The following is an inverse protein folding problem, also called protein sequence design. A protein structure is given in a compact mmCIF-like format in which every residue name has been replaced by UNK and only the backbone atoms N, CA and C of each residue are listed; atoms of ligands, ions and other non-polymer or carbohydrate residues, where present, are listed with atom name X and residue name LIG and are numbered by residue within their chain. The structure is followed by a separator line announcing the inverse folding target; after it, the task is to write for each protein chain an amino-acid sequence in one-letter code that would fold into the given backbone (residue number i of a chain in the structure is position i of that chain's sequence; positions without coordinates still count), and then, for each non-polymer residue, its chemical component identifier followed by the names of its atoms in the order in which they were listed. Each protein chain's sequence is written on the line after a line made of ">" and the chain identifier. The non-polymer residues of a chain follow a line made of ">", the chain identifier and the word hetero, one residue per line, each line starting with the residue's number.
data_IF_877530774515
#
_entry.id   IF_877530774515
#
_cell.length_a   1.000
_cell.length_b   1.000
_cell.length_c   1.000
_cell.angle_alpha   90.00
_cell.angle_beta   90.00
_cell.angle_gamma   90.00
#
_symmetry.space_group_name_H-M   'P 1'
#
loop_
_entity.id
_entity.type
_entity.pdbx_description
1 polymer ?
#
# COMPACT_ATOMS: atom_id res chain seq x y z
N UNK A 1 0.21 6.30 -24.12
CA UNK A 1 -0.61 6.38 -25.24
C UNK A 1 0.24 5.31 -26.32
N UNK A 2 1.23 6.63 -26.46
CA UNK A 2 1.52 6.15 -28.18
C UNK A 2 2.36 5.49 -28.09
N UNK A 3 2.63 4.28 -27.41
CA UNK A 3 3.94 3.08 -26.90
C UNK A 3 2.39 2.00 -27.76
N UNK A 4 1.14 2.28 -26.95
CA UNK A 4 0.56 1.01 -27.58
C UNK A 4 -0.42 0.90 -28.88
N UNK A 5 0.02 2.16 -29.53
CA UNK A 5 -0.19 2.31 -31.16
C UNK A 5 0.74 1.70 -32.19
N UNK A 6 2.39 1.48 -31.69
CA UNK A 6 3.37 0.74 -32.40
C UNK A 6 3.32 -0.77 -32.72
N UNK A 7 2.56 -1.09 -31.39
CA UNK A 7 2.09 -2.65 -31.81
C UNK A 7 1.55 -3.07 -32.80
N UNK A 8 0.35 -1.78 -33.41
CA UNK A 8 -0.56 -2.13 -34.36
C UNK A 8 -0.25 -1.91 -35.37
N UNK A 9 1.05 -1.16 -35.92
CA UNK A 9 1.56 -0.14 -37.01
C UNK A 9 2.32 -1.15 -38.10
N UNK A 10 2.61 -2.32 -37.22
CA UNK A 10 3.69 -3.35 -37.69
C UNK A 10 3.70 -5.26 -37.75
N UNK A 11 2.33 -4.87 -38.24
CA UNK A 11 1.68 -6.47 -38.18
C UNK A 11 2.97 -7.56 -39.08
N UNK A 12 3.98 -8.04 -38.85
CA UNK A 12 4.52 -9.07 -39.35
C UNK A 12 5.90 -9.48 -38.52
N UNK A 13 6.87 -8.33 -38.05
CA UNK A 13 8.20 -8.54 -37.68
C UNK A 13 7.67 -9.04 -35.89
N UNK A 14 8.17 -10.13 -35.47
CA UNK A 14 7.82 -10.29 -34.49
C UNK A 14 9.43 -10.21 -33.50
N UNK A 15 10.52 -9.48 -34.21
CA UNK A 15 11.50 -8.89 -33.27
C UNK A 15 11.22 -7.41 -33.11
N UNK A 16 10.52 -6.52 -33.63
CA UNK A 16 10.10 -5.42 -33.45
C UNK A 16 9.11 -5.48 -32.76
N UNK A 17 8.20 -6.51 -32.15
CA UNK A 17 7.34 -6.70 -31.39
C UNK A 17 8.00 -6.76 -29.76
N UNK A 18 9.31 -7.42 -30.32
CA UNK A 18 9.98 -7.95 -28.70
C UNK A 18 11.17 -6.84 -27.91
N UNK A 19 11.16 -5.70 -29.38
CA UNK A 19 11.90 -4.71 -28.65
C UNK A 19 10.82 -3.87 -28.21
N UNK A 20 9.73 -3.44 -29.05
CA UNK A 20 8.75 -2.65 -28.17
C UNK A 20 8.27 -3.04 -27.19
N UNK A 21 7.72 -4.24 -26.97
CA UNK A 21 7.74 -4.66 -25.38
C UNK A 21 8.47 -4.83 -24.33
N UNK A 22 9.82 -4.96 -25.10
CA UNK A 22 11.06 -4.24 -23.85
C UNK A 22 11.23 -3.31 -23.73
N UNK A 23 10.78 -2.43 -24.25
CA UNK A 23 10.85 -0.60 -24.60
C UNK A 23 9.82 -0.58 -23.31
N UNK A 24 8.85 -0.77 -23.60
CA UNK A 24 7.24 -0.49 -22.60
C UNK A 24 7.35 -1.37 -20.96
N UNK A 25 8.56 -2.25 -21.10
CA UNK A 25 8.34 -3.02 -19.74
C UNK A 25 9.80 -2.63 -18.68
N UNK A 26 10.85 -2.19 -19.73
CA UNK A 26 11.30 -0.70 -19.52
C UNK A 26 11.28 0.51 -18.66
N UNK A 27 10.71 1.07 -19.77
CA UNK A 27 9.78 2.46 -19.45
C UNK A 27 8.66 2.11 -18.04
N UNK A 28 8.13 0.99 -17.99
CA UNK A 28 6.85 0.77 -16.87
C UNK A 28 7.37 0.69 -15.24
N UNK A 29 9.13 0.35 -16.04
CA UNK A 29 9.77 -0.09 -14.24
C UNK A 29 10.50 1.41 -13.58
N UNK A 30 10.46 1.98 -15.44
CA UNK A 30 11.41 3.45 -14.83
C UNK A 30 10.01 4.52 -14.02
N UNK A 31 9.14 4.09 -14.74
CA UNK A 31 8.07 4.98 -13.64
C UNK A 31 8.04 4.27 -12.31
N UNK A 32 7.88 2.99 -12.20
CA UNK A 32 7.95 2.41 -11.04
C UNK A 32 9.36 3.18 -9.82
N UNK A 33 10.30 2.98 -10.64
CA UNK A 33 11.13 3.61 -10.06
C UNK A 33 11.28 5.54 -9.84
N UNK A 34 11.08 5.92 -10.17
CA UNK A 34 10.45 7.65 -9.84
C UNK A 34 9.43 7.35 -8.86
N UNK A 35 8.40 6.84 -9.18
CA UNK A 35 7.14 6.88 -8.23
C UNK A 35 7.62 6.40 -6.98
N UNK A 36 8.65 5.14 -6.83
CA UNK A 36 9.40 4.86 -5.57
C UNK A 36 10.26 5.85 -5.22
N UNK A 37 10.78 6.72 -5.46
CA UNK A 37 11.72 7.51 -5.23
C UNK A 37 10.84 8.90 -4.77
N UNK A 38 9.49 9.12 -4.97
CA UNK A 38 8.76 9.94 -5.05
C UNK A 38 7.70 9.26 -3.83
N UNK A 39 7.76 8.04 -3.32
CA UNK A 39 7.29 7.57 -2.48
C UNK A 39 8.11 7.54 -1.33
N UNK A 40 9.88 7.58 -1.29
CA UNK A 40 10.38 8.28 -0.47
C UNK A 40 10.10 9.80 0.30
N UNK A 41 9.98 10.47 -0.84
CA UNK A 41 9.62 11.63 -0.26
C UNK A 41 8.73 11.53 0.84
N UNK A 42 8.89 11.96 1.95
CA UNK A 42 7.70 12.23 2.87
C UNK A 42 6.49 13.16 2.72
N UNK A 43 5.09 12.31 2.62
CA UNK A 43 4.40 13.27 2.50
C UNK A 43 4.42 14.41 2.99
N UNK A 44 4.37 15.73 2.73
CA UNK A 44 3.94 17.04 3.42
C UNK A 44 2.77 17.06 4.50
N UNK A 45 1.60 16.38 4.22
CA UNK A 45 0.54 16.20 4.39
C UNK A 45 0.49 15.54 5.40
N UNK A 46 1.22 14.58 6.02
CA UNK A 46 1.75 13.70 7.18
C UNK A 46 2.22 14.44 8.02
N UNK A 47 2.97 14.97 7.67
CA UNK A 47 4.07 16.32 8.76
C UNK A 47 2.85 17.60 8.93
N UNK A 48 1.75 17.91 8.14
CA UNK A 48 1.11 19.01 8.58
C UNK A 48 -0.56 18.81 9.58
N UNK A 49 -0.60 17.41 9.42
CA UNK A 49 -1.88 17.57 9.32
C UNK A 49 -2.06 15.99 10.23
N UNK A 50 -1.13 15.40 10.64
CA UNK A 50 -0.98 13.78 11.15
C UNK A 50 -1.54 12.55 10.16
N UNK A 51 -1.22 11.15 10.97
CA UNK A 51 -1.47 10.10 10.18
C UNK A 51 -3.03 10.11 10.12
N UNK A 52 -4.33 10.39 10.81
CA UNK A 52 -5.52 10.06 10.37
C UNK A 52 -5.93 11.16 9.17
N UNK A 53 -6.15 12.32 9.11
CA UNK A 53 -6.01 12.88 8.49
C UNK A 53 -5.50 12.56 6.55
N UNK A 54 -4.47 12.64 6.86
CA UNK A 54 -3.19 11.73 5.71
C UNK A 54 -3.97 10.23 5.17
N UNK A 55 -4.41 9.57 5.94
CA UNK A 55 -5.30 8.37 5.64
C UNK A 55 -6.64 8.27 5.10
N UNK A 56 -7.42 9.57 5.58
CA UNK A 56 -8.45 10.16 4.99
C UNK A 56 -8.66 10.35 3.60
N UNK A 57 -7.35 11.49 3.45
CA UNK A 57 -7.10 11.87 2.48
C UNK A 57 -7.17 10.90 1.23
N UNK A 58 -6.02 10.04 1.34
CA UNK A 58 -5.37 8.67 0.50
C UNK A 58 -6.78 8.28 0.24
N UNK A 59 -8.02 7.52 0.74
CA UNK A 59 -9.19 6.60 1.02
C UNK A 59 -9.98 7.53 -0.06
N UNK A 60 -10.04 9.00 0.43
CA UNK A 60 -10.94 9.83 -0.75
C UNK A 60 -10.39 10.20 -2.29
N UNK A 61 -9.34 10.42 -2.46
CA UNK A 61 -8.95 10.26 -3.50
C UNK A 61 -8.53 9.04 -4.46
N UNK A 62 -8.25 7.71 -3.95
CA UNK A 62 -8.40 6.26 -4.23
C UNK A 62 -10.06 6.27 -5.02
N UNK A 63 -11.08 6.37 -3.60
CA UNK A 63 -12.43 6.51 -3.99
C UNK A 63 -12.96 7.27 -5.31
N UNK A 64 -12.31 8.54 -5.50
CA UNK A 64 -12.58 9.29 -6.39
C UNK A 64 -12.20 9.08 -7.90
N UNK A 65 -10.84 7.94 -7.74
CA UNK A 65 -10.57 7.85 -8.85
C UNK A 65 -10.91 6.73 -9.18
N UNK A 66 -11.07 5.74 -8.77
CA UNK A 66 -11.90 4.61 -8.87
C UNK A 66 -13.19 4.18 -8.92
N UNK A 67 -13.77 5.01 -8.17
CA UNK A 67 -15.52 4.58 -8.24
C UNK A 67 -15.36 3.55 -6.63
N UNK A 68 -14.39 2.65 -6.28
CA UNK A 68 -14.46 1.83 -4.89
C UNK A 68 -14.40 2.70 -3.51
N UNK A 69 -15.55 1.69 -2.67
CA UNK A 69 -15.52 2.63 -1.48
C UNK A 69 -14.61 2.46 -0.45
N UNK A 70 -13.90 3.16 -0.02
CA UNK A 70 -12.85 3.07 1.28
C UNK A 70 -13.31 3.55 2.35
N UNK A 71 -13.26 3.02 3.42
CA UNK A 71 -13.61 3.55 4.79
C UNK A 71 -12.59 3.55 5.64
N UNK A 72 -12.30 4.43 6.18
CA UNK A 72 -10.95 4.99 7.37
C UNK A 72 -11.62 4.56 8.66
N UNK A 73 -11.02 3.53 9.41
CA UNK A 73 -11.74 3.67 10.99
C UNK A 73 -10.63 3.98 11.97
N UNK A 74 -9.94 4.83 12.49
CA UNK A 74 -8.89 5.27 13.54
C UNK A 74 -9.52 5.72 14.73
N UNK A 75 -10.14 5.11 15.51
CA UNK A 75 -10.38 5.65 17.20
C UNK A 75 -9.10 5.30 17.57
N UNK A 76 -9.18 6.32 19.02
CA UNK A 76 -7.96 5.99 19.74
C UNK A 76 -6.39 6.53 19.06
N UNK A 77 -6.00 6.74 18.38
CA UNK A 77 -5.24 6.97 17.38
C UNK A 77 -3.57 8.11 18.21
N UNK A 78 -3.12 8.47 18.87
CA UNK A 78 -2.43 9.00 19.24
C UNK A 78 -2.06 9.83 18.12
N UNK A 79 -2.26 11.42 18.50
CA UNK A 79 -1.58 12.31 17.71
C UNK A 79 0.23 12.55 17.36
N UNK A 80 0.56 11.93 18.62
CA UNK A 80 1.91 11.84 18.69
C UNK A 80 2.77 10.77 18.87
N UNK A 81 2.60 10.09 17.73
CA UNK A 81 3.01 8.72 17.48
C UNK A 81 4.45 8.97 16.90
N UNK A 82 5.74 8.10 16.88
CA UNK A 82 7.11 8.21 16.28
C UNK A 82 6.86 8.35 14.57
N UNK A 83 7.63 8.91 14.16
CA UNK A 83 7.26 9.42 12.60
C UNK A 83 7.58 8.24 12.35
N UNK A 84 8.70 7.60 12.25
CA UNK A 84 8.91 6.51 11.25
C UNK A 84 7.46 4.97 11.48
N UNK A 85 6.77 5.36 12.95
CA UNK A 85 5.59 4.61 12.72
C UNK A 85 4.41 5.24 11.87
N UNK A 86 4.08 6.36 11.92
CA UNK A 86 2.79 6.93 11.06
C UNK A 86 3.81 6.91 9.58
N UNK A 87 4.89 7.46 9.05
CA UNK A 87 5.49 6.81 8.02
C UNK A 87 5.27 5.44 7.25
N UNK A 88 5.50 4.15 8.23
CA UNK A 88 5.43 3.17 8.05
C UNK A 88 3.91 2.64 7.60
N UNK A 89 2.75 3.50 8.37
CA UNK A 89 1.47 2.85 8.34
C UNK A 89 0.93 3.43 7.52
N UNK A 90 1.23 4.67 6.59
CA UNK A 90 0.91 5.63 5.49
C UNK A 90 1.28 4.86 4.49
N UNK A 91 2.77 4.53 4.32
CA UNK A 91 3.34 3.45 2.94
C UNK A 91 2.60 2.29 3.14
N UNK A 92 2.10 1.51 3.92
CA UNK A 92 1.59 0.07 3.95
C UNK A 92 0.05 0.62 3.47
N UNK A 93 -0.82 1.75 4.21
CA UNK A 93 -1.68 1.93 3.18
C UNK A 93 -2.07 2.50 2.00
N UNK A 94 -1.22 2.89 1.52
CA UNK A 94 -0.87 3.45 0.43
C UNK A 94 -0.47 2.48 -0.97
N UNK A 95 0.50 1.77 -0.74
CA UNK A 95 0.77 0.57 -1.51
C UNK A 95 -0.75 -0.60 -1.37
N UNK A 96 -1.35 -0.65 -0.03
CA UNK A 96 -2.45 -1.49 0.04
C UNK A 96 -3.31 -1.14 -0.74
N UNK A 97 -4.00 -0.34 -0.97
CA UNK A 97 -4.99 1.08 -1.98
C UNK A 97 -4.61 0.68 -3.25
N UNK A 98 -2.98 1.04 -3.54
CA UNK A 98 -2.87 0.90 -5.01
C UNK A 98 -3.22 -0.84 -5.54
N UNK A 99 -3.12 -2.01 -4.60
CA UNK A 99 -2.75 -3.45 -4.74
C UNK A 99 -4.78 -3.22 -4.99
N UNK A 100 -5.60 -2.97 -4.24
CA UNK A 100 -6.85 -2.88 -5.24
C UNK A 100 -7.39 -2.66 -5.89
N UNK A 101 -6.20 -1.39 -6.53
CA UNK A 101 -6.90 -0.61 -7.43
C UNK A 101 -6.59 -1.08 -8.87
N UNK A 102 -5.46 -1.57 -8.91
CA UNK A 102 -4.41 -2.62 -9.78
C UNK A 102 -5.11 -4.21 -10.33
N UNK A 103 -5.16 -4.47 -9.01
CA UNK A 103 -5.01 -5.93 -9.12
C UNK A 103 -6.56 -6.72 -8.14
N UNK A 104 -6.98 -6.18 -7.06
CA UNK A 104 -7.99 -6.58 -6.42
C UNK A 104 -9.72 -6.75 -6.87
N UNK A 105 -9.93 -6.04 -8.05
CA UNK A 105 -11.45 -6.01 -8.58
C UNK A 105 -12.27 -5.37 -7.68
N UNK A 106 -11.59 -4.60 -5.89
CA UNK A 106 -12.82 -4.69 -4.87
C UNK A 106 -13.84 -3.72 -5.53
N UNK A 107 -14.77 -3.98 -4.67
CA UNK A 107 -15.85 -3.24 -4.69
C UNK A 107 -15.59 -2.30 -3.34
N UNK A 108 -15.05 -2.69 -2.07
CA UNK A 108 -15.06 -1.62 -1.04
C UNK A 108 -13.90 -2.19 -0.58
N UNK A 109 -12.67 -0.98 0.56
CA UNK A 109 -11.82 -1.57 1.35
C UNK A 109 -11.98 -0.83 2.80
N UNK A 110 -11.53 -1.53 3.73
CA UNK A 110 -11.96 -1.47 5.43
C UNK A 110 -10.66 -0.73 5.87
N UNK A 111 -9.91 0.04 6.10
CA UNK A 111 -8.74 0.35 6.51
C UNK A 111 -9.28 0.66 8.76
N UNK A 112 -8.61 -0.18 9.15
CA UNK A 112 -8.93 0.45 10.78
C UNK A 112 -8.04 0.38 11.37
N UNK A 113 -7.14 1.32 12.51
CA UNK A 113 -6.38 1.53 12.81
C UNK A 113 -6.49 1.86 14.60
N UNK A 114 -5.74 1.12 15.44
CA UNK A 114 -6.08 1.25 16.38
C UNK A 114 -4.90 1.26 17.48
N UNK A 115 -5.00 1.94 18.32
CA UNK A 115 -3.83 1.82 19.36
C UNK A 115 -4.13 1.58 20.79
N UNK A 116 -3.86 0.10 21.04
CA UNK A 116 -3.93 -0.68 22.29
C UNK A 116 -2.65 -1.09 22.84
N UNK A 117 -2.93 -1.37 24.23
CA UNK A 117 -1.39 -2.08 24.72
C UNK A 117 -0.15 -1.97 24.23
N UNK A 118 0.20 -0.01 24.50
CA UNK A 118 1.85 -0.14 23.61
C UNK A 118 1.85 -0.81 22.44
N UNK A 119 0.83 -0.69 21.35
CA UNK A 119 0.98 -1.22 19.87
C UNK A 119 0.22 0.09 19.05
N UNK A 120 0.45 -0.21 17.99
CA UNK A 120 -0.15 0.36 16.97
C UNK A 120 -0.57 -0.72 16.11
N UNK A 121 -1.75 -1.01 16.06
CA UNK A 121 -2.05 -2.28 14.81
C UNK A 121 -3.09 -1.78 13.66
N UNK A 122 -2.51 -1.83 12.24
CA UNK A 122 -3.74 -1.66 10.86
C UNK A 122 -4.08 -2.82 10.80
N UNK A 123 -5.11 -2.59 9.83
CA UNK A 123 -5.79 -3.73 9.04
C UNK A 123 -6.60 -2.62 8.24
N UNK A 124 -6.20 -3.76 6.86
CA UNK A 124 -6.61 -3.57 5.99
C UNK A 124 -7.43 -4.37 4.75
N UNK A 125 -8.84 -4.51 4.63
CA UNK A 125 -9.50 -5.85 4.47
C UNK A 125 -10.25 -5.05 3.25
N UNK A 126 -10.35 -5.97 1.95
CA UNK A 126 -10.77 -6.03 0.55
C UNK A 126 -11.68 -6.85 1.00
N UNK A 127 -12.96 -6.36 -0.52
CA UNK A 127 -13.92 -7.53 -0.98
C UNK A 127 -13.19 -8.25 -2.31
N UNK A 128 -12.39 -8.14 -2.65
CA UNK A 128 -11.72 -8.37 -4.27
C UNK A 128 -11.49 -10.04 -4.11
N UNK A 129 -10.76 -10.19 -5.49
CA UNK A 129 -10.69 -11.39 -6.36
C UNK A 129 -10.13 -12.33 -5.50
N UNK A 130 -8.88 -11.39 -4.07
CA UNK A 130 -7.92 -12.40 -3.88
C UNK A 130 -6.86 -12.57 -4.28
N UNK A 131 -6.06 -13.71 -3.94
CA UNK A 131 -4.54 -14.17 -4.74
C UNK A 131 -4.33 -15.43 -3.86
N UNK A 132 -2.83 -16.30 -4.45
CA UNK A 132 -2.54 -16.96 -3.57
C UNK A 132 -1.42 -16.66 -3.29
N UNK A 133 -1.16 -16.34 -1.85
CA UNK A 133 -0.54 -15.38 -1.34
C UNK A 133 1.08 -16.08 -1.00
N UNK A 134 1.13 -17.38 -0.98
CA UNK A 134 2.09 -18.63 -0.55
C UNK A 134 3.34 -18.50 -1.38
N UNK A 135 2.06 -18.12 -3.03
CA UNK A 135 3.13 -18.25 -4.11
C UNK A 135 3.21 -17.05 -4.70
N UNK A 136 2.51 -15.96 -4.74
CA UNK A 136 2.70 -14.75 -5.37
C UNK A 136 3.38 -13.57 -4.24
N UNK A 137 4.69 -13.53 -4.16
CA UNK A 137 5.51 -12.20 -3.96
C UNK A 137 5.59 -11.33 -4.46
N UNK A 138 4.77 -9.99 -4.69
CA UNK A 138 5.34 -9.23 -5.16
C UNK A 138 6.16 -8.02 -5.02
N UNK A 139 6.94 -7.48 -5.28
CA UNK A 139 7.77 -6.66 -4.65
C UNK A 139 7.55 -5.62 -3.60
N UNK A 140 6.12 -4.80 -4.03
CA UNK A 140 4.93 -4.19 -3.24
C UNK A 140 4.82 -4.49 -2.06
N UNK A 141 4.49 -6.05 -1.53
CA UNK A 141 4.52 -6.91 -0.55
C UNK A 141 5.28 -6.85 0.32
N UNK A 142 6.59 -7.12 -0.49
CA UNK A 142 8.10 -7.73 0.29
C UNK A 142 8.92 -5.86 0.72
N UNK A 143 7.91 -5.16 0.17
CA UNK A 143 8.37 -3.70 0.54
C UNK A 143 7.56 -2.98 1.74
N UNK A 144 6.46 -3.61 1.84
CA UNK A 144 5.97 -3.24 3.34
C UNK A 144 6.24 -4.11 4.35
N UNK A 145 6.17 -5.61 4.30
CA UNK A 145 7.08 -6.29 4.97
C UNK A 145 8.07 -6.09 5.64
N UNK A 146 9.34 -5.43 4.93
CA UNK A 146 10.61 -4.90 5.27
C UNK A 146 10.19 -3.43 6.01
N UNK A 147 9.33 -2.59 5.83
CA UNK A 147 9.31 -1.24 6.58
C UNK A 147 8.21 -1.70 7.84
N UNK A 148 7.67 -2.47 7.76
CA UNK A 148 7.06 -3.11 9.40
C UNK A 148 8.67 -4.17 10.38
N UNK A 149 9.42 -4.74 9.42
CA UNK A 149 9.76 -5.39 10.45
C UNK A 149 10.92 -4.46 10.66
N UNK A 150 11.69 -3.58 10.23
CA UNK A 150 12.31 -2.52 10.69
C UNK A 150 12.10 -1.61 11.90
N UNK A 151 10.39 -1.45 11.91
CA UNK A 151 10.10 -1.14 13.03
C UNK A 151 9.92 -2.56 14.11
N UNK A 152 10.55 -3.37 14.16
CA UNK A 152 10.19 -4.81 14.90
C UNK A 152 8.95 -4.98 14.82
N UNK A 153 8.11 -4.82 13.84
CA UNK A 153 6.66 -4.94 14.27
C UNK A 153 6.50 -6.45 13.61
N UNK A 154 5.06 -7.11 13.34
CA UNK A 154 4.65 -7.94 12.37
C UNK A 154 3.67 -7.58 11.27
N UNK A 155 4.07 -8.26 10.72
CA UNK A 155 3.38 -8.69 9.08
C UNK A 155 2.47 -9.84 8.73
N UNK A 156 1.15 -9.49 8.41
CA UNK A 156 0.09 -10.65 8.02
C UNK A 156 -0.17 -10.69 6.87
N UNK A 157 -0.46 -10.87 5.99
CA UNK A 157 -1.29 -11.20 4.76
C UNK A 157 -1.98 -12.48 4.46
N UNK A 158 -3.11 -12.91 4.31
CA UNK A 158 -3.96 -13.54 4.49
C UNK A 158 -4.92 -13.37 2.51
N UNK A 159 -4.81 -14.17 1.91
CA UNK A 159 -6.06 -13.84 0.71
C UNK A 159 -5.81 -15.24 0.11
N UNK A 160 -6.88 -15.14 -0.78
CA UNK A 160 -7.13 -16.89 -0.76
C UNK A 160 -7.95 -16.09 -2.26
N UNK A 161 -7.90 -16.52 -3.63
CA UNK A 161 -8.55 -16.81 -4.61
C UNK A 161 -10.21 -16.53 -4.82
N UNK A 162 -10.82 -15.49 -4.97
CA UNK A 162 -12.19 -15.32 -4.56
C UNK A 162 -12.66 -15.15 -2.99
N UNK A 163 -11.99 -14.37 -2.46
CA UNK A 163 -12.06 -14.10 -1.07
C UNK A 163 -11.43 -12.68 -0.30
N UNK A 164 -11.34 -12.11 -1.60
CA UNK A 164 -10.27 -10.60 -0.93
C UNK A 164 -9.25 -10.67 -0.48
N UNK A 165 -8.71 -10.06 0.32
CA UNK A 165 -7.35 -9.93 0.93
C UNK A 165 -7.11 -8.73 2.29
N UNK A 166 -6.67 -9.61 3.42
CA UNK A 166 -6.50 -9.31 4.49
C UNK A 166 -5.21 -8.79 4.77
N UNK A 167 -4.91 -8.08 5.11
CA UNK A 167 -3.48 -7.34 5.58
C UNK A 167 -3.38 -6.97 6.90
N UNK A 168 -2.61 -7.09 7.73
CA UNK A 168 -2.79 -7.08 9.29
C UNK A 168 -1.15 -6.59 9.58
N UNK A 169 -0.74 -5.77 10.19
CA UNK A 169 0.49 -5.19 11.33
C UNK A 169 0.65 -4.45 12.08
N UNK A 170 1.19 -5.38 13.02
CA UNK A 170 1.38 -4.74 14.47
C UNK A 170 2.80 -4.27 14.87
N UNK A 171 2.78 -3.27 15.34
CA UNK A 171 4.11 -2.24 15.75
C UNK A 171 4.19 -1.93 17.00
N UNK A 172 5.38 -1.88 17.84
CA UNK A 172 5.53 -1.78 19.19
C UNK A 172 6.07 -0.38 19.17
N UNK A 173 5.03 0.23 20.51
CA UNK A 173 5.88 2.11 20.47
C UNK A 173 6.38 1.83 21.46
N UNK A 174 7.76 1.49 21.26
CA UNK A 174 8.63 1.85 22.76
C UNK A 174 8.63 2.29 23.67
N UNK A 175 8.20 4.06 23.51
CA UNK A 175 8.47 4.71 24.13
C UNK A 175 7.25 4.97 25.24
N UNK A 176 5.92 4.18 24.85
CA UNK A 176 5.04 3.95 26.20
C UNK A 176 5.33 2.91 27.21
N UNK A 177 5.78 2.31 26.90
CA UNK A 177 5.46 0.95 27.71
C UNK A 177 6.41 1.55 29.29
N UNK A 178 7.70 2.24 29.15
CA UNK A 178 8.20 2.99 30.48
C UNK A 178 7.16 3.66 31.23
N UNK A 179 6.52 4.57 30.91
CA UNK A 179 5.66 5.37 31.37
C UNK A 179 4.48 4.87 32.65
N UNK A 180 4.07 3.93 31.99
CA UNK A 180 2.79 3.16 32.48
C UNK A 180 3.47 1.88 33.80
N UNK A 181 4.68 1.80 33.41
CA UNK A 181 5.63 1.54 35.23
C UNK A 181 5.94 2.30 36.42
N UNK A 182 6.10 3.39 36.28
CA UNK A 182 6.36 4.70 37.17
C UNK A 182 4.93 5.14 37.92
#
# INVERSE_FOLDING_TARGET
>A
MELGNLGAVAPGDAELRSHVESIRKLAESSVNVVRNMALLLRPSMLDDLGLVPALQWQAREISKRTGMAVTVDAESVADDLPEEVKTCIYRVVQEALHNCARHAFARSVRIHVVEESGRIRLTVLDDGQGFDSVHTRGLGLLGMEERVTHLRGRFHLQSEPGRGTKLRIEIPLAARAMEAIA
#
